data_IF_451290325763
#
_entry.id   IF_451290325763
#
_cell.length_a   1.000
_cell.length_b   1.000
_cell.length_c   1.000
_cell.angle_alpha   90.00
_cell.angle_beta   90.00
_cell.angle_gamma   90.00
#
_symmetry.space_group_name_H-M   'P 1'
#
loop_
_entity.id
_entity.type
_entity.pdbx_description
1 polymer ?
#
# COMPACT_ATOMS: atom_id res chain seq x y z
N UNK A 1 -0.37 5.46 35.71
CA UNK A 1 1.10 4.85 35.71
C UNK A 1 1.52 5.16 33.89
N UNK A 2 2.89 5.03 33.94
CA UNK A 2 3.55 6.13 32.63
C UNK A 2 3.11 4.70 31.47
N UNK A 3 2.77 5.07 30.38
CA UNK A 3 2.99 4.60 29.20
C UNK A 3 4.27 5.25 28.68
N UNK A 4 5.40 4.94 28.92
CA UNK A 4 6.64 4.98 27.97
C UNK A 4 6.32 4.64 26.76
N UNK A 5 6.24 5.66 25.20
CA UNK A 5 6.13 5.35 24.20
C UNK A 5 7.83 4.79 24.02
N UNK A 6 8.57 4.09 23.26
CA UNK A 6 9.87 3.63 22.64
C UNK A 6 10.27 5.09 21.75
N UNK A 7 10.88 6.35 22.80
CA UNK A 7 11.86 6.91 21.94
C UNK A 7 12.59 6.95 21.11
N UNK A 8 12.85 6.30 19.90
CA UNK A 8 13.78 5.80 19.00
C UNK A 8 14.51 6.79 18.60
N UNK A 9 15.99 7.32 19.00
CA UNK A 9 16.85 8.21 18.79
C UNK A 9 16.74 8.54 17.41
N UNK A 10 17.30 10.09 17.28
CA UNK A 10 17.36 10.49 15.98
C UNK A 10 18.22 9.72 15.41
N UNK A 11 18.13 8.91 14.71
CA UNK A 11 19.12 8.17 13.84
C UNK A 11 19.03 8.95 12.39
N UNK A 12 20.19 10.42 12.46
CA UNK A 12 20.78 10.43 11.33
C UNK A 12 21.06 9.60 10.01
N UNK A 13 19.65 9.31 9.16
CA UNK A 13 19.85 8.71 7.81
C UNK A 13 20.91 9.63 7.24
N UNK A 14 22.36 8.72 7.29
CA UNK A 14 23.19 9.08 5.67
C UNK A 14 22.49 9.33 4.40
N UNK A 15 22.16 9.89 3.92
CA UNK A 15 21.62 9.74 2.67
C UNK A 15 23.24 9.61 1.91
N UNK A 16 23.78 8.24 1.89
CA UNK A 16 24.50 7.59 0.66
C UNK A 16 24.36 6.28 0.82
N UNK A 17 23.07 5.44 -0.43
CA UNK A 17 23.72 4.85 -1.72
C UNK A 17 22.23 4.95 -2.49
N UNK A 18 23.22 5.29 -3.50
CA UNK A 18 22.78 4.75 -4.98
C UNK A 18 22.24 3.54 -4.99
N UNK A 19 21.14 3.10 -5.24
CA UNK A 19 21.00 1.75 -5.82
C UNK A 19 19.50 1.19 -5.24
N UNK A 20 18.88 0.53 -6.55
CA UNK A 20 17.39 0.22 -7.13
C UNK A 20 16.23 1.21 -7.08
N UNK A 21 16.23 1.65 -8.42
CA UNK A 21 14.42 2.22 -8.73
C UNK A 21 13.75 1.63 -8.91
N UNK A 22 13.22 0.91 -8.09
CA UNK A 22 11.71 0.82 -8.08
C UNK A 22 10.61 1.58 -7.25
N UNK A 23 10.12 2.51 -8.18
CA UNK A 23 9.74 3.55 -7.83
C UNK A 23 8.43 3.52 -7.17
N UNK A 24 8.76 3.78 -5.81
CA UNK A 24 7.36 4.07 -4.78
C UNK A 24 6.53 5.17 -5.68
N UNK A 25 5.40 5.23 -6.37
CA UNK A 25 4.65 6.22 -6.96
C UNK A 25 4.03 6.53 -5.79
N UNK A 26 4.26 7.11 -4.41
CA UNK A 26 3.79 7.76 -4.05
C UNK A 26 4.22 9.10 -3.64
N UNK A 27 3.47 9.96 -3.82
CA UNK A 27 3.96 11.54 -3.28
C UNK A 27 4.33 11.21 -1.42
N UNK A 28 5.83 11.84 -1.13
CA UNK A 28 6.22 12.16 0.15
C UNK A 28 5.22 12.82 0.99
N UNK A 29 5.36 12.12 2.23
CA UNK A 29 4.77 12.96 3.24
C UNK A 29 4.66 14.67 3.82
N UNK A 30 4.27 15.77 3.31
CA UNK A 30 4.87 16.94 3.33
C UNK A 30 5.38 17.03 5.03
N UNK A 31 5.01 16.39 5.59
CA UNK A 31 5.72 16.42 7.24
C UNK A 31 5.11 15.20 7.69
N UNK A 32 6.53 14.71 8.98
CA UNK A 32 6.40 13.70 9.24
C UNK A 32 4.66 13.39 9.98
N UNK A 33 4.48 11.77 9.62
CA UNK A 33 2.57 11.85 10.71
C UNK A 33 3.29 12.16 12.09
N UNK A 34 2.11 12.74 12.57
CA UNK A 34 1.92 12.58 14.30
C UNK A 34 1.29 11.67 14.72
N UNK A 35 1.32 11.33 15.96
CA UNK A 35 0.41 9.88 16.61
C UNK A 35 -0.45 10.07 16.21
N UNK A 36 -1.35 11.52 16.36
CA UNK A 36 -2.79 11.74 16.14
C UNK A 36 -2.78 10.74 14.44
N UNK A 37 -2.29 10.72 13.22
CA UNK A 37 -1.85 10.34 12.14
C UNK A 37 -2.38 9.28 12.12
N UNK A 38 -1.40 8.73 12.46
CA UNK A 38 -1.11 7.15 13.37
C UNK A 38 -2.61 6.64 13.97
N UNK A 39 -2.74 6.93 14.49
CA UNK A 39 -4.33 6.75 14.81
C UNK A 39 -5.35 6.37 14.23
N UNK A 40 -5.35 7.73 13.37
CA UNK A 40 -6.61 7.52 12.54
C UNK A 40 -6.23 6.63 11.26
N UNK A 41 -5.17 6.41 10.96
CA UNK A 41 -4.71 5.09 9.96
C UNK A 41 -5.03 3.97 10.94
N UNK A 42 -4.51 3.78 11.71
CA UNK A 42 -5.04 2.46 12.41
C UNK A 42 -6.24 2.36 12.67
N UNK A 43 -7.58 3.41 12.27
CA UNK A 43 -9.09 3.71 12.35
C UNK A 43 -9.32 3.22 11.67
N UNK A 44 -8.82 3.71 10.56
CA UNK A 44 -9.27 3.85 8.84
C UNK A 44 -8.78 2.46 8.52
N UNK A 45 -7.85 1.75 8.73
CA UNK A 45 -7.43 0.17 8.28
C UNK A 45 -7.59 -0.95 9.05
N UNK A 46 -8.76 -0.77 10.30
CA UNK A 46 -8.83 -1.47 11.40
C UNK A 46 -10.64 -2.01 10.87
N UNK A 47 -10.33 -2.76 9.51
CA UNK A 47 -11.44 -2.86 8.97
C UNK A 47 -11.78 -4.49 9.03
N UNK A 48 -12.76 -4.92 10.30
CA UNK A 48 -13.05 -6.31 10.26
C UNK A 48 -14.14 -6.86 9.23
N UNK A 49 -14.29 -6.50 8.35
CA UNK A 49 -15.09 -6.92 7.08
C UNK A 49 -14.25 -7.40 5.87
N UNK A 50 -13.42 -7.72 5.88
CA UNK A 50 -12.38 -8.21 4.94
C UNK A 50 -13.02 -9.32 4.23
N UNK A 51 -13.03 -10.36 5.18
CA UNK A 51 -13.70 -11.97 5.08
C UNK A 51 -14.73 -11.63 4.12
N UNK A 52 -15.56 -10.58 4.46
CA UNK A 52 -16.83 -10.37 3.65
C UNK A 52 -16.80 -10.08 2.47
N UNK A 53 -16.06 -8.95 2.36
CA UNK A 53 -15.31 -8.28 0.63
C UNK A 53 -14.62 -9.24 0.24
N UNK A 54 -13.93 -9.83 0.12
CA UNK A 54 -13.29 -11.21 -0.18
C UNK A 54 -14.49 -11.80 -1.17
N UNK A 55 -15.30 -12.52 -0.37
CA UNK A 55 -16.32 -13.30 -0.33
C UNK A 55 -16.97 -12.59 -1.50
N UNK A 56 -17.53 -11.78 -1.28
CA UNK A 56 -18.15 -10.70 -2.33
C UNK A 56 -17.64 -10.65 -3.62
N UNK A 57 -16.63 -10.34 -3.65
CA UNK A 57 -15.08 -10.54 -4.37
C UNK A 57 -15.05 -11.43 -5.55
N UNK A 58 -15.09 -12.39 -4.77
CA UNK A 58 -14.93 -13.58 -5.24
C UNK A 58 -16.53 -14.49 -5.98
N UNK A 59 -17.39 -14.63 -5.28
CA UNK A 59 -18.86 -14.32 -5.82
C UNK A 59 -19.22 -13.76 -6.80
N UNK A 60 -18.61 -12.37 -7.39
CA UNK A 60 -18.89 -11.42 -8.26
C UNK A 60 -17.92 -12.10 -9.79
N UNK A 61 -16.76 -12.58 -9.21
CA UNK A 61 -15.41 -12.74 -10.41
C UNK A 61 -15.84 -14.50 -10.74
N UNK A 62 -16.81 -15.28 -9.83
CA UNK A 62 -17.09 -16.47 -10.42
C UNK A 62 -18.29 -16.87 -11.77
N UNK A 63 -19.31 -15.27 -11.52
CA UNK A 63 -20.07 -15.05 -12.79
C UNK A 63 -19.50 -14.50 -14.01
N UNK A 64 -18.33 -13.93 -13.55
CA UNK A 64 -17.92 -13.41 -15.48
C UNK A 64 -17.43 -14.51 -15.99
N UNK A 65 -18.31 -14.45 -17.18
CA UNK A 65 -18.24 -15.43 -18.35
C UNK A 65 -17.54 -14.23 -19.53
N UNK A 66 -16.28 -14.22 -20.38
CA UNK A 66 -15.38 -15.03 -20.44
C UNK A 66 -14.71 -14.59 -18.86
N UNK A 67 -13.77 -15.76 -18.98
CA UNK A 67 -12.91 -14.97 -17.30
C UNK A 67 -12.02 -14.14 -17.86
N UNK A 68 -11.76 -13.54 -17.01
CA UNK A 68 -10.75 -11.92 -17.61
C UNK A 68 -9.35 -12.45 -17.68
N UNK A 69 -8.62 -11.68 -18.60
CA UNK A 69 -7.29 -11.76 -19.15
C UNK A 69 -6.57 -11.35 -17.71
N UNK A 70 -6.65 -12.33 -16.45
CA UNK A 70 -5.45 -11.28 -15.22
C UNK A 70 -4.11 -11.80 -15.16
N UNK A 71 -3.72 -12.76 -16.05
CA UNK A 71 -1.72 -13.13 -15.81
C UNK A 71 -1.80 -12.17 -17.05
N UNK A 72 -2.39 -11.89 -18.30
CA UNK A 72 -2.05 -10.89 -19.39
C UNK A 72 -2.04 -9.55 -18.87
N UNK A 73 -0.50 -8.85 -18.78
CA UNK A 73 -0.80 -7.10 -19.21
C UNK A 73 -1.28 -6.91 -20.16
N UNK A 74 -2.20 -5.88 -20.00
CA UNK A 74 -3.31 -5.69 -20.91
C UNK A 74 -2.59 -4.71 -21.86
N UNK A 75 -1.55 -3.93 -21.42
CA UNK A 75 -0.74 -3.06 -22.37
C UNK A 75 0.71 -3.58 -22.34
N UNK A 76 0.87 -4.81 -22.45
CA UNK A 76 2.44 -5.28 -23.02
C UNK A 76 2.86 -4.94 -24.34
N UNK A 77 1.31 -4.76 -25.23
CA UNK A 77 1.65 -4.29 -26.75
C UNK A 77 2.34 -2.77 -26.89
N UNK A 78 2.28 -2.11 -25.66
CA UNK A 78 2.66 -0.79 -25.44
C UNK A 78 3.99 -0.37 -25.68
N UNK A 79 4.74 -1.98 -24.98
CA UNK A 79 6.08 -1.51 -25.01
C UNK A 79 6.55 -1.84 -26.66
N UNK A 80 6.19 -1.79 -27.41
CA UNK A 80 6.49 -2.22 -29.04
C UNK A 80 6.38 -0.52 -29.26
N UNK A 81 6.00 0.35 -28.92
CA UNK A 81 5.44 1.60 -29.52
C UNK A 81 5.91 2.63 -28.69
N UNK A 82 6.85 2.47 -27.50
CA UNK A 82 7.06 3.39 -26.82
C UNK A 82 9.29 2.72 -26.72
#
# INVERSE_FOLDING_TARGET
>A
MTDKFPQKSSQNWHLDSAASHEGYNHAAPLAPLKDRDWLALIILFDRQDGDEIEAEVMSKLSLMVPEPSWDEDPFDFLGEFL
#
